data_IF_455920610711
#
_entry.id   IF_455920610711
#
_cell.length_a   1.000
_cell.length_b   1.000
_cell.length_c   1.000
_cell.angle_alpha   90.00
_cell.angle_beta   90.00
_cell.angle_gamma   90.00
#
_symmetry.space_group_name_H-M   'P 1'
#
loop_
_entity.id
_entity.type
_entity.pdbx_description
1 polymer ?
#
# COMPACT_ATOMS: atom_id res chain seq x y z
N UNK A 1 2.94 38.35 -40.26
CA UNK A 1 3.35 37.62 -39.48
C UNK A 1 3.95 38.30 -38.31
N UNK A 2 3.65 38.66 -37.02
CA UNK A 2 4.95 39.00 -35.80
C UNK A 2 5.67 37.84 -35.42
N UNK A 3 7.13 38.34 -35.19
CA UNK A 3 8.06 36.73 -34.31
C UNK A 3 7.13 36.39 -33.41
N UNK A 4 6.41 37.38 -32.58
CA UNK A 4 5.74 37.15 -31.38
C UNK A 4 4.37 35.92 -31.77
N UNK A 5 3.77 35.85 -32.74
CA UNK A 5 2.90 35.27 -32.86
C UNK A 5 3.00 34.12 -33.50
N UNK A 6 4.61 33.67 -34.18
CA UNK A 6 5.27 32.27 -34.40
C UNK A 6 5.89 31.86 -33.07
N UNK A 7 6.78 32.32 -32.39
CA UNK A 7 7.07 31.86 -31.15
C UNK A 7 6.07 31.28 -30.59
N UNK A 8 4.75 31.82 -30.08
CA UNK A 8 3.68 31.25 -29.60
C UNK A 8 2.95 29.88 -30.03
N UNK A 9 2.93 29.90 -31.75
CA UNK A 9 2.44 28.71 -32.09
C UNK A 9 3.31 27.52 -32.16
N UNK A 10 4.93 27.93 -32.00
CA UNK A 10 5.76 26.44 -31.75
C UNK A 10 6.26 25.95 -30.65
N UNK A 11 5.58 27.33 -29.44
CA UNK A 11 5.30 26.59 -28.03
C UNK A 11 4.68 25.85 -27.60
N UNK A 12 3.02 25.78 -28.85
CA UNK A 12 1.61 25.10 -28.48
C UNK A 12 2.12 23.74 -29.61
N UNK A 13 2.55 23.69 -30.27
CA UNK A 13 2.77 22.67 -30.97
C UNK A 13 4.26 21.46 -30.36
N UNK A 14 4.85 22.13 -29.60
CA UNK A 14 5.58 21.44 -28.47
C UNK A 14 5.12 21.18 -27.53
N UNK A 15 3.83 21.81 -27.10
CA UNK A 15 3.52 21.55 -25.30
C UNK A 15 2.11 20.15 -26.11
N UNK A 16 1.56 20.28 -27.83
CA UNK A 16 0.86 19.17 -28.21
C UNK A 16 1.29 18.08 -28.28
N UNK A 17 2.61 18.00 -28.77
CA UNK A 17 3.87 16.91 -28.62
C UNK A 17 4.10 16.09 -27.63
N UNK A 18 4.30 16.85 -26.31
CA UNK A 18 4.96 16.32 -25.49
C UNK A 18 3.53 15.95 -24.49
N UNK A 19 2.39 16.38 -24.75
CA UNK A 19 1.19 15.81 -24.20
C UNK A 19 0.81 14.13 -25.00
N UNK A 20 1.32 14.39 -26.02
CA UNK A 20 0.47 13.10 -26.69
C UNK A 20 1.67 12.32 -26.53
N UNK A 21 3.21 12.65 -26.21
CA UNK A 21 4.41 11.34 -25.59
C UNK A 21 3.75 11.07 -24.39
N UNK A 22 3.35 12.05 -23.41
CA UNK A 22 3.01 11.34 -22.18
C UNK A 22 1.64 10.34 -22.30
N UNK A 23 0.68 10.84 -22.77
CA UNK A 23 -0.37 9.75 -23.16
C UNK A 23 0.27 8.11 -23.79
N UNK A 24 1.06 8.69 -24.94
CA UNK A 24 1.19 7.58 -25.10
C UNK A 24 2.18 6.35 -24.24
N UNK A 25 3.08 7.21 -23.59
CA UNK A 25 3.49 6.53 -22.09
C UNK A 25 2.79 6.03 -21.64
N UNK A 26 1.53 6.88 -20.95
CA UNK A 26 0.55 6.04 -19.68
C UNK A 26 -0.39 4.59 -20.71
N UNK A 27 -0.32 5.46 -21.56
CA UNK A 27 -1.25 3.89 -22.72
C UNK A 27 -0.05 2.50 -22.82
N UNK A 28 1.00 2.85 -22.85
CA UNK A 28 2.14 1.41 -22.95
C UNK A 28 3.33 1.31 -21.85
N UNK A 29 3.12 2.04 -21.06
CA UNK A 29 3.63 1.69 -19.60
C UNK A 29 3.04 1.61 -18.31
N UNK A 30 1.84 1.77 -18.40
CA UNK A 30 0.63 1.88 -17.26
C UNK A 30 -0.23 0.95 -18.31
N UNK A 31 -0.39 -0.48 -18.13
CA UNK A 31 -1.56 -1.17 -18.72
C UNK A 31 -2.33 -1.16 -17.95
N UNK A 32 -3.92 -1.26 -18.20
CA UNK A 32 -5.17 -0.87 -17.20
C UNK A 32 -5.20 -1.49 -16.17
N UNK A 33 -4.45 -3.17 -16.61
CA UNK A 33 -4.20 -4.26 -15.61
C UNK A 33 -3.89 -3.58 -14.09
N UNK A 34 -2.41 -2.80 -14.46
CA UNK A 34 -1.63 -1.91 -13.42
C UNK A 34 -2.32 -1.20 -12.79
N UNK A 35 -3.00 -0.26 -13.40
CA UNK A 35 -3.90 0.64 -12.43
C UNK A 35 -4.98 -0.13 -11.88
N UNK A 36 -5.65 -1.01 -12.06
CA UNK A 36 -6.59 -2.03 -11.84
C UNK A 36 -5.81 -2.77 -10.42
N UNK A 37 -4.80 -3.38 -10.43
CA UNK A 37 -4.09 -3.77 -9.25
C UNK A 37 -3.76 -3.20 -8.12
N UNK A 38 -3.29 -1.65 -8.42
CA UNK A 38 -2.67 -0.58 -7.86
C UNK A 38 -4.22 0.19 -6.93
N UNK A 39 -5.52 -0.06 -7.72
CA UNK A 39 -7.04 0.19 -7.02
C UNK A 39 -7.36 -0.52 -6.38
N UNK A 40 -7.38 -1.65 -6.46
CA UNK A 40 -7.50 -3.57 -5.79
C UNK A 40 -6.73 -3.25 -4.40
N UNK A 41 -5.57 -3.10 -4.57
CA UNK A 41 -4.30 -3.15 -3.19
C UNK A 41 -4.81 -1.97 -2.77
N UNK A 42 -4.72 -0.75 -2.96
CA UNK A 42 -5.50 0.43 -2.10
C UNK A 42 -6.52 -0.02 -1.65
N UNK A 43 -7.37 -0.61 -2.03
CA UNK A 43 -8.81 -1.18 -1.31
C UNK A 43 -8.76 -2.13 -0.55
N UNK A 44 -8.09 -2.95 -0.71
CA UNK A 44 -7.60 -4.36 0.77
C UNK A 44 -7.03 -3.40 1.60
N UNK A 45 -6.06 -2.50 1.53
CA UNK A 45 -5.40 -1.94 2.67
C UNK A 45 -6.35 -0.81 3.45
N UNK A 46 -7.10 -0.60 2.97
CA UNK A 46 -8.63 0.48 3.55
C UNK A 46 -9.33 -0.53 4.26
N UNK A 47 -9.66 -1.67 4.17
CA UNK A 47 -10.37 -3.26 4.37
C UNK A 47 -10.04 -3.33 5.54
N UNK A 48 -8.38 -3.24 5.75
CA UNK A 48 -7.12 -4.12 6.33
C UNK A 48 -7.72 -3.27 7.91
N UNK A 49 -7.41 -1.79 7.56
CA UNK A 49 -7.25 -0.54 8.62
C UNK A 49 -8.47 -0.58 9.57
N UNK A 50 -9.59 -0.91 8.79
CA UNK A 50 -10.82 -0.53 8.78
C UNK A 50 -11.65 -2.08 10.23
N UNK A 51 -10.98 -3.23 9.85
CA UNK A 51 -11.05 -4.11 10.27
C UNK A 51 -10.00 -4.66 11.84
N UNK A 52 -8.35 -4.23 11.27
CA UNK A 52 -7.37 -3.89 12.64
C UNK A 52 -7.58 -3.00 13.57
N UNK A 53 -8.48 -1.95 13.18
CA UNK A 53 -9.05 -1.17 14.18
C UNK A 53 -9.83 -1.58 15.54
N UNK A 54 -10.63 -3.03 15.02
CA UNK A 54 -11.47 -3.59 15.90
C UNK A 54 -10.49 -4.61 16.97
N UNK A 55 -9.51 -4.71 16.84
CA UNK A 55 -8.38 -5.98 17.05
C UNK A 55 -7.48 -4.89 18.30
N UNK A 56 -7.82 -5.01 19.07
CA UNK A 56 -6.96 -3.94 20.38
C UNK A 56 -5.69 -4.69 20.43
N UNK A 57 -5.15 -5.72 20.09
CA UNK A 57 -3.88 -6.35 20.24
C UNK A 57 -3.47 -6.14 18.89
N UNK A 58 -3.89 -5.55 17.56
CA UNK A 58 -2.73 -5.35 16.51
C UNK A 58 -2.37 -3.92 17.17
N UNK A 59 -0.93 -3.83 17.18
CA UNK A 59 0.39 -2.12 17.09
C UNK A 59 -0.09 -2.14 15.85
N UNK A 60 0.15 -2.73 14.69
CA UNK A 60 1.10 -2.11 13.33
C UNK A 60 0.87 -3.41 12.42
N UNK A 61 0.31 -2.73 11.28
CA UNK A 61 0.55 -3.82 10.26
C UNK A 61 1.07 -2.92 8.87
N UNK A 62 2.49 -3.79 8.09
CA UNK A 62 2.54 -3.52 7.56
C UNK A 62 2.99 -4.30 6.22
N UNK A 63 2.69 -3.59 5.00
CA UNK A 63 3.18 -4.27 3.53
C UNK A 63 3.59 -3.98 3.27
N UNK A 64 4.86 -4.84 2.19
CA UNK A 64 5.62 -5.40 1.55
C UNK A 64 5.21 -5.53 0.28
N UNK A 65 5.67 -5.60 -0.76
CA UNK A 65 5.45 -5.90 -2.29
C UNK A 65 6.61 -6.21 -2.90
N UNK A 66 6.73 -7.37 -2.72
CA UNK A 66 7.94 -8.30 -3.44
C UNK A 66 7.57 -9.65 -4.52
N UNK A 67 8.07 -9.55 -5.81
CA UNK A 67 7.82 -10.29 -7.23
C UNK A 67 6.24 -10.24 -7.13
N UNK A 68 5.66 -9.26 -6.92
CA UNK A 68 3.68 -9.17 -7.02
C UNK A 68 3.13 -10.23 -6.28
N UNK A 69 3.65 -10.41 -4.79
CA UNK A 69 2.90 -10.71 -3.64
C UNK A 69 3.26 -9.66 -3.09
N UNK A 70 1.58 -9.66 -1.48
CA UNK A 70 2.00 -8.52 -0.74
C UNK A 70 2.05 -9.09 0.60
N UNK A 71 3.00 -9.06 1.48
CA UNK A 71 3.40 -9.25 2.38
C UNK A 71 2.90 -8.90 3.13
N UNK A 72 2.14 -9.71 4.10
CA UNK A 72 1.33 -8.75 5.07
C UNK A 72 2.21 -8.62 6.47
N UNK A 73 2.47 -8.40 7.22
CA UNK A 73 3.54 -8.10 8.42
C UNK A 73 2.64 -7.28 9.80
N UNK A 74 2.20 -8.37 10.93
CA UNK A 74 1.31 -7.52 11.47
C UNK A 74 2.13 -8.29 13.03
N UNK A 75 2.32 -6.51 13.68
CA UNK A 75 2.91 -6.60 14.89
C UNK A 75 1.89 -6.53 16.03
N UNK A 76 2.30 -7.26 16.86
CA UNK A 76 0.50 -7.63 18.25
C UNK A 76 1.57 -7.32 19.03
N UNK A 77 0.57 -6.89 20.47
CA UNK A 77 1.22 -6.64 21.69
C UNK A 77 0.17 -7.68 22.53
N UNK A 78 0.20 -8.76 23.24
CA UNK A 78 0.32 -9.50 23.78
C UNK A 78 0.17 -11.05 23.17
N UNK A 79 -0.64 -11.90 23.93
CA UNK A 79 -1.10 -13.20 23.46
C UNK A 79 -0.82 -13.85 22.70
N UNK A 80 0.14 -14.44 21.76
CA UNK A 80 0.14 -14.78 19.91
C UNK A 80 -1.19 -15.70 20.17
N UNK A 81 -1.46 -16.81 20.67
CA UNK A 81 -2.92 -17.51 20.98
C UNK A 81 -3.99 -16.64 20.39
N UNK A 82 -4.00 -16.10 21.65
CA UNK A 82 -4.92 -15.09 21.43
C UNK A 82 -5.55 -13.99 20.09
N UNK A 83 -4.13 -13.45 20.11
CA UNK A 83 -4.39 -12.63 18.86
C UNK A 83 -4.74 -13.55 17.68
N UNK A 84 -3.95 -14.76 17.54
CA UNK A 84 -4.07 -15.77 16.29
C UNK A 84 -5.05 -15.99 15.93
N UNK A 85 -6.23 -16.69 16.39
CA UNK A 85 -7.65 -16.75 16.14
C UNK A 85 -8.44 -15.51 15.33
N UNK A 86 -8.32 -14.18 15.76
CA UNK A 86 -8.74 -12.79 15.41
C UNK A 86 -8.17 -12.58 14.29
N UNK A 87 -6.80 -13.08 14.24
CA UNK A 87 -5.67 -12.51 12.81
C UNK A 87 -5.97 -13.52 11.60
N UNK A 88 -6.17 -14.96 11.91
CA UNK A 88 -6.74 -15.76 11.09
C UNK A 88 -7.67 -15.90 10.37
N UNK A 89 -8.87 -14.97 11.22
CA UNK A 89 -10.23 -14.56 10.42
C UNK A 89 -10.33 -13.60 10.01
N UNK A 90 -9.48 -12.51 9.90
CA UNK A 90 -8.91 -11.08 9.38
C UNK A 90 -8.31 -11.60 7.93
N UNK A 91 -7.49 -12.51 8.03
CA UNK A 91 -6.70 -12.87 6.53
C UNK A 91 -7.53 -13.32 5.89
N UNK A 92 -8.26 -14.56 6.62
CA UNK A 92 -9.67 -15.14 5.84
C UNK A 92 -10.45 -14.43 5.16
N UNK A 93 -10.81 -13.61 5.77
CA UNK A 93 -12.21 -12.28 5.57
C UNK A 93 -11.32 -11.68 4.17
N UNK A 94 -9.80 -11.29 4.33
CA UNK A 94 -9.02 -10.36 3.43
C UNK A 94 -9.22 -11.47 1.63
N UNK A 95 -8.05 -12.39 1.98
CA UNK A 95 -8.68 -13.34 0.57
C UNK A 95 -10.16 -13.73 0.27
N UNK A 96 -11.02 -13.58 0.76
CA UNK A 96 -12.47 -13.90 0.12
C UNK A 96 -12.74 -12.46 -0.28
N UNK A 97 -12.59 -11.38 0.30
CA UNK A 97 -12.62 -10.22 -0.44
C UNK A 97 -11.87 -10.12 -1.80
N UNK A 98 -11.03 -10.26 -1.49
CA UNK A 98 -9.60 -10.07 -2.73
C UNK A 98 -9.08 -11.37 -3.43
N UNK A 99 -9.60 -11.93 -3.68
CA UNK A 99 -9.03 -13.18 -3.91
C UNK A 99 -8.38 -13.18 -5.24
N UNK A 100 -7.86 -12.49 -6.19
CA UNK A 100 -7.64 -11.87 -7.14
C UNK A 100 -5.78 -11.68 -6.38
N UNK A 101 -5.85 -10.96 -5.23
CA UNK A 101 -4.48 -10.36 -4.84
C UNK A 101 -4.02 -11.65 -4.34
N UNK A 102 -2.47 -11.86 -4.68
CA UNK A 102 -1.77 -12.59 -3.82
C UNK A 102 -0.95 -12.11 -2.53
N UNK A 103 -1.63 -12.80 -1.14
CA UNK A 103 -1.15 -12.26 -0.12
C UNK A 103 -0.78 -13.40 0.74
N UNK A 104 0.34 -12.90 1.55
CA UNK A 104 1.54 -13.88 2.64
C UNK A 104 1.27 -13.14 3.83
N UNK A 105 1.51 -13.86 4.72
CA UNK A 105 0.95 -14.05 6.44
C UNK A 105 1.69 -13.98 7.19
N UNK A 106 2.12 -12.94 8.05
CA UNK A 106 3.09 -13.57 8.80
C UNK A 106 2.65 -12.18 10.13
N UNK A 107 2.71 -12.72 11.42
CA UNK A 107 2.30 -12.89 12.72
C UNK A 107 3.67 -12.17 13.39
N UNK A 108 4.12 -11.01 14.08
CA UNK A 108 5.58 -10.95 15.05
C UNK A 108 4.73 -10.16 16.37
N UNK A 109 5.35 -10.84 17.28
CA UNK A 109 4.95 -10.25 18.48
C UNK A 109 5.84 -8.96 18.62
N UNK A 110 5.11 -8.36 19.45
CA UNK A 110 6.20 -6.87 19.30
C UNK A 110 7.51 -6.98 20.73
N UNK A 111 7.86 -7.90 21.20
CA UNK A 111 9.18 -8.09 22.21
C UNK A 111 10.05 -8.57 21.45
N UNK A 112 9.36 -8.98 19.76
CA UNK A 112 10.63 -9.74 18.89
C UNK A 112 10.97 -9.36 17.91
N UNK A 113 10.34 -8.27 17.91
CA UNK A 113 10.63 -7.19 16.85
C UNK A 113 11.70 -6.33 17.35
N UNK A 114 13.04 -6.98 16.73
CA UNK A 114 14.30 -6.02 16.57
C UNK A 114 14.48 -4.88 15.07
N UNK A 115 14.65 -3.69 15.53
CA UNK A 115 14.63 -2.73 14.26
C UNK A 115 15.26 -2.98 13.01
N UNK A 116 16.63 -4.31 12.98
CA UNK A 116 17.19 -4.86 11.85
C UNK A 116 16.68 -5.85 11.54
N UNK A 117 15.29 -6.52 11.72
CA UNK A 117 14.53 -7.73 11.22
C UNK A 117 13.31 -7.08 10.50
N UNK A 118 13.26 -5.61 10.18
CA UNK A 118 12.01 -4.88 9.65
C UNK A 118 12.54 -4.63 8.49
N UNK A 119 11.56 -5.11 7.80
CA UNK A 119 11.89 -5.02 6.21
C UNK A 119 12.17 -3.39 5.77
N UNK A 120 13.48 -3.57 4.72
CA UNK A 120 13.35 -1.86 4.41
C UNK A 120 12.86 -1.28 3.44
N UNK A 121 11.86 -1.89 2.68
CA UNK A 121 10.47 -1.51 1.62
C UNK A 121 9.72 -1.65 2.06
N UNK A 122 9.25 -1.13 2.94
CA UNK A 122 7.76 -1.64 3.89
C UNK A 122 7.08 -0.20 3.81
N UNK A 123 5.42 -0.65 3.97
CA UNK A 123 4.88 0.85 3.71
C UNK A 123 4.02 0.52 5.13
N UNK A 124 3.60 1.53 5.94
CA UNK A 124 2.42 0.96 7.14
C UNK A 124 1.53 1.17 6.66
N UNK A 125 0.73 0.15 6.76
CA UNK A 125 -1.02 0.59 6.52
C UNK A 125 -1.44 1.13 7.42
N UNK A 126 -1.44 0.41 8.71
CA UNK A 126 -2.27 0.57 10.20
C UNK A 126 -1.34 0.86 11.44
N UNK A 127 -1.58 1.58 12.32
CA UNK A 127 -0.97 1.80 13.28
C UNK A 127 -2.22 2.18 14.59
N UNK A 128 -1.98 1.60 15.52
CA UNK A 128 -2.89 1.41 16.73
C UNK A 128 -1.80 2.50 17.97
N UNK A 129 -0.79 2.77 17.59
CA UNK A 129 0.76 3.12 18.84
C UNK A 129 -0.26 4.56 18.37
N UNK A 130 -0.76 5.14 19.37
CA UNK A 130 -1.61 6.58 19.92
C UNK A 130 0.17 6.97 19.86
N UNK A 131 -0.15 8.52 19.69
CA UNK A 131 1.40 9.37 19.42
C UNK A 131 1.58 9.76 21.40
N UNK A 132 1.21 8.74 22.17
CA UNK A 132 1.37 9.22 23.94
C UNK A 132 2.62 9.63 24.18
N UNK A 133 3.92 9.49 23.20
CA UNK A 133 5.34 10.39 23.59
C UNK A 133 5.68 11.20 22.33
N UNK A 134 4.83 12.65 22.35
CA UNK A 134 5.82 13.68 21.89
C UNK A 134 5.71 14.66 23.13
N UNK A 135 5.58 14.73 24.36
CA UNK A 135 5.72 15.86 25.82
C UNK A 135 5.96 14.67 27.16
N UNK A 136 7.28 14.02 26.78
CA UNK A 136 7.94 13.55 27.61
C UNK A 136 9.41 14.07 28.47
#
# INVERSE_FOLDING_TARGET
>A
MSAERRNFLDRLEEQSQMTEQIEQIEKHFLPSTFKHILQREHSAYKFLVQRAAQLPQVMEIYAIVDNGVIDLWTVVDGDLYQAGEALAELDIELLVEFPDLPFDFMTIHKNELDAETMPKNRTLIYSNISEKNKNG
#
